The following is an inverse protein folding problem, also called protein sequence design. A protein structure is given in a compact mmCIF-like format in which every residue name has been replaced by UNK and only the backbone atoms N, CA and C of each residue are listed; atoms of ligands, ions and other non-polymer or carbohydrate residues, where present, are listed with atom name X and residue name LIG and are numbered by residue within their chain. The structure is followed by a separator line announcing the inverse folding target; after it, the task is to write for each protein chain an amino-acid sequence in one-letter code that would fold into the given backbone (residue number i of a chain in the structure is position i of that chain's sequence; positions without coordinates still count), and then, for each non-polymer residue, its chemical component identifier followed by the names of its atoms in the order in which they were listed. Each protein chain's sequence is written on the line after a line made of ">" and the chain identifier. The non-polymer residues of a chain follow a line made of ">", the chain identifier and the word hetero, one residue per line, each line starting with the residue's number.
data_IF_159370961786
#
_entry.id   IF_159370961786
#
_cell.length_a   1.000
_cell.length_b   1.000
_cell.length_c   1.000
_cell.angle_alpha   90.00
_cell.angle_beta   90.00
_cell.angle_gamma   90.00
#
_symmetry.space_group_name_H-M   'P 1'
#
loop_
_entity.id
_entity.type
_entity.pdbx_description
1 polymer ?
#
# COMPACT_ATOMS: atom_id res chain seq x y z
N UNK A 1 -37.27 -26.98 -9.14
CA UNK A 1 -36.29 -27.21 -10.11
C UNK A 1 -35.23 -25.77 -10.37
N UNK A 2 -34.04 -25.77 -10.61
CA UNK A 2 -33.64 -24.14 -11.08
C UNK A 2 -32.40 -24.39 -12.73
N UNK A 3 -32.24 -24.13 -13.57
CA UNK A 3 -31.54 -23.92 -14.58
C UNK A 3 -30.64 -22.70 -14.30
N UNK A 4 -28.99 -23.14 -13.94
CA UNK A 4 -28.19 -21.95 -14.23
C UNK A 4 -27.51 -21.79 -15.30
N UNK A 5 -27.36 -20.16 -15.80
CA UNK A 5 -27.13 -20.03 -16.87
C UNK A 5 -25.79 -19.23 -16.71
N UNK A 6 -24.85 -19.71 -17.70
CA UNK A 6 -23.45 -19.19 -17.96
C UNK A 6 -23.57 -18.46 -19.41
N UNK A 7 -22.33 -17.55 -19.47
CA UNK A 7 -21.93 -17.17 -20.93
C UNK A 7 -21.32 -18.17 -22.11
N UNK A 8 -21.94 -18.47 -22.89
CA UNK A 8 -21.05 -19.49 -23.54
C UNK A 8 -20.27 -19.56 -24.25
N UNK A 9 -19.65 -18.35 -24.26
CA UNK A 9 -18.19 -18.08 -24.69
C UNK A 9 -16.68 -18.04 -23.71
N UNK A 10 -16.90 -18.06 -22.24
CA UNK A 10 -16.47 -17.76 -21.20
C UNK A 10 -16.27 -18.52 -20.37
N UNK A 11 -17.67 -19.04 -20.30
CA UNK A 11 -18.41 -20.38 -19.07
C UNK A 11 -18.74 -19.74 -17.72
N UNK A 12 -19.03 -18.50 -18.12
CA UNK A 12 -19.39 -17.20 -16.51
C UNK A 12 -20.58 -17.86 -16.20
N UNK A 13 -20.69 -18.03 -14.84
CA UNK A 13 -21.77 -18.04 -14.16
C UNK A 13 -22.62 -16.69 -14.49
N UNK A 14 -23.86 -16.45 -14.94
CA UNK A 14 -24.47 -15.23 -14.88
C UNK A 14 -25.78 -15.41 -13.82
N UNK A 15 -26.76 -16.42 -14.34
CA UNK A 15 -27.73 -16.26 -13.21
C UNK A 15 -28.76 -18.19 -13.22
N UNK A 16 -29.29 -17.73 -12.06
CA UNK A 16 -30.13 -18.66 -11.64
C UNK A 16 -31.78 -18.47 -11.84
N UNK A 17 -32.37 -19.09 -12.58
CA UNK A 17 -34.00 -19.30 -13.07
C UNK A 17 -34.65 -20.54 -13.12
N UNK A 18 -36.02 -20.23 -12.90
CA UNK A 18 -36.92 -21.35 -13.14
C UNK A 18 -36.31 -21.71 -14.86
N UNK A 19 -36.96 -22.84 -15.29
CA UNK A 19 -37.24 -23.09 -16.57
C UNK A 19 -38.27 -22.87 -17.22
N UNK A 20 -38.53 -22.62 -18.54
CA UNK A 20 -39.78 -22.89 -18.91
C UNK A 20 -39.86 -23.90 -19.18
N UNK A 21 -42.32 -24.26 -19.05
CA UNK A 21 -42.20 -25.30 -19.81
C UNK A 21 -42.49 -25.73 -20.99
N UNK A 22 -41.94 -26.82 -21.94
CA UNK A 22 -41.72 -27.31 -23.28
C UNK A 22 -43.42 -26.95 -23.37
N UNK A 23 -43.87 -25.93 -24.89
CA UNK A 23 -44.97 -25.63 -24.96
C UNK A 23 -45.90 -26.78 -25.65
N UNK A 24 -44.72 -27.97 -26.41
CA UNK A 24 -45.18 -29.34 -26.81
C UNK A 24 -45.25 -30.46 -26.06
N UNK A 25 -44.91 -30.52 -24.73
CA UNK A 25 -45.04 -31.28 -23.96
C UNK A 25 -45.06 -30.95 -21.96
N UNK A 26 -45.58 -30.90 -21.59
CA UNK A 26 -46.31 -29.99 -20.63
C UNK A 26 -45.34 -31.13 -19.14
N UNK A 27 -44.52 -31.94 -19.34
CA UNK A 27 -43.88 -32.95 -18.66
C UNK A 27 -42.15 -32.90 -18.51
N UNK A 28 -42.04 -31.77 -19.75
CA UNK A 28 -40.93 -31.49 -20.45
C UNK A 28 -40.55 -29.70 -19.73
N UNK A 29 -38.90 -29.56 -19.42
CA UNK A 29 -38.32 -28.22 -19.23
C UNK A 29 -37.55 -28.05 -20.34
N UNK A 30 -37.68 -26.87 -20.55
CA UNK A 30 -36.41 -25.99 -21.93
C UNK A 30 -35.07 -25.66 -21.53
N UNK A 31 -34.36 -26.50 -21.58
CA UNK A 31 -33.06 -25.82 -20.96
C UNK A 31 -32.21 -25.44 -22.47
N UNK A 32 -31.63 -23.98 -22.07
CA UNK A 32 -30.74 -23.32 -23.09
C UNK A 32 -29.57 -23.71 -23.35
N UNK A 33 -28.96 -23.79 -24.46
CA UNK A 33 -27.76 -24.16 -24.66
C UNK A 33 -26.50 -23.49 -24.18
N UNK A 34 -26.77 -22.10 -23.03
CA UNK A 34 -26.10 -21.96 -21.82
C UNK A 34 -26.43 -21.69 -20.46
N UNK A 35 -27.51 -22.94 -20.22
CA UNK A 35 -27.59 -23.22 -19.12
C UNK A 35 -27.80 -25.34 -18.53
N UNK A 36 -27.73 -25.32 -17.30
CA UNK A 36 -27.30 -26.53 -17.07
C UNK A 36 -28.29 -26.80 -16.28
N UNK A 37 -28.54 -28.19 -15.48
CA UNK A 37 -29.42 -28.10 -14.38
C UNK A 37 -28.39 -28.74 -12.77
N UNK A 38 -27.43 -28.67 -13.20
CA UNK A 38 -25.69 -28.69 -12.42
C UNK A 38 -26.19 -27.65 -11.59
N UNK A 39 -26.15 -27.85 -10.37
CA UNK A 39 -26.04 -26.36 -9.28
C UNK A 39 -24.69 -25.95 -8.99
N UNK A 40 -24.31 -24.87 -9.40
CA UNK A 40 -22.81 -23.85 -9.15
C UNK A 40 -22.60 -24.29 -8.01
N UNK A 41 -20.95 -24.36 -7.68
CA UNK A 41 -20.90 -24.78 -6.17
C UNK A 41 -20.75 -23.45 -5.65
N UNK A 42 -21.10 -23.50 -4.18
CA UNK A 42 -20.71 -22.27 -3.54
C UNK A 42 -19.92 -21.60 -3.48
N UNK A 43 -19.75 -20.19 -3.76
CA UNK A 43 -18.22 -19.43 -3.64
C UNK A 43 -18.27 -18.77 -2.40
N UNK A 44 -16.66 -18.16 -2.68
CA UNK A 44 -16.71 -17.13 -1.78
C UNK A 44 -16.73 -16.27 -2.27
N UNK A 45 -16.36 -14.88 -1.58
CA UNK A 45 -15.74 -13.25 -2.11
C UNK A 45 -15.20 -12.82 -3.32
N UNK A 46 -14.00 -13.84 -3.22
CA UNK A 46 -12.45 -14.17 -4.39
C UNK A 46 -12.73 -14.96 -4.91
N UNK A 47 -14.36 -15.70 -5.27
CA UNK A 47 -14.01 -16.65 -6.11
C UNK A 47 -15.10 -16.56 -7.09
N UNK A 48 -15.58 -16.73 -8.51
CA UNK A 48 -16.81 -17.07 -9.39
C UNK A 48 -16.49 -18.20 -9.84
N UNK A 49 -17.86 -18.95 -10.22
CA UNK A 49 -17.99 -19.85 -11.06
C UNK A 49 -17.95 -19.68 -12.58
N UNK A 50 -17.47 -21.18 -13.11
CA UNK A 50 -17.40 -21.06 -14.56
C UNK A 50 -17.70 -22.71 -14.76
N UNK A 51 -18.28 -22.78 -15.78
CA UNK A 51 -18.64 -24.17 -16.09
C UNK A 51 -18.07 -24.61 -17.93
N UNK A 52 -16.99 -25.23 -17.52
CA UNK A 52 -15.99 -25.80 -18.48
C UNK A 52 -16.15 -27.18 -18.64
N UNK A 53 -16.10 -27.67 -19.85
CA UNK A 53 -15.87 -29.22 -20.04
C UNK A 53 -17.54 -29.83 -20.00
N UNK A 54 -18.68 -29.07 -19.22
CA UNK A 54 -19.39 -30.02 -18.92
C UNK A 54 -19.09 -30.17 -17.24
N UNK A 55 -18.81 -29.30 -16.83
CA UNK A 55 -18.57 -29.45 -15.44
C UNK A 55 -18.41 -27.87 -14.90
N UNK A 56 -18.83 -27.89 -13.74
CA UNK A 56 -18.44 -26.39 -13.10
C UNK A 56 -16.89 -26.02 -12.01
N UNK A 57 -16.43 -24.98 -12.19
CA UNK A 57 -15.31 -25.22 -11.49
C UNK A 57 -14.91 -23.55 -10.57
N UNK A 58 -14.58 -23.52 -9.56
CA UNK A 58 -14.56 -21.91 -9.38
C UNK A 58 -13.25 -21.43 -9.57
N UNK A 59 -13.23 -20.62 -9.95
CA UNK A 59 -11.45 -19.65 -10.09
C UNK A 59 -11.38 -18.36 -9.33
N UNK A 60 -10.36 -18.06 -9.10
CA UNK A 60 -10.16 -16.39 -8.60
C UNK A 60 -10.83 -15.50 -8.88
N UNK A 61 -11.54 -15.00 -8.51
CA UNK A 61 -11.91 -13.21 -8.95
C UNK A 61 -12.25 -12.85 -8.37
N UNK A 62 -11.07 -11.79 -8.21
CA UNK A 62 -10.77 -10.46 -7.73
C UNK A 62 -11.19 -9.30 -8.27
N UNK A 63 -12.15 -8.98 -9.48
CA UNK A 63 -12.76 -8.20 -10.18
C UNK A 63 -13.26 -6.70 -8.99
N UNK A 64 -13.22 -5.88 -9.45
CA UNK A 64 -13.81 -5.42 -8.03
C UNK A 64 -13.35 -4.87 -7.05
N UNK A 65 -12.54 -5.71 -6.57
CA UNK A 65 -11.40 -5.03 -5.63
C UNK A 65 -10.39 -4.49 -5.89
N UNK A 66 -10.02 -3.40 -4.73
CA UNK A 66 -9.00 -2.40 -4.82
C UNK A 66 -7.64 -3.39 -4.62
N UNK A 67 -6.84 -3.82 -5.16
CA UNK A 67 -5.50 -3.92 -5.00
C UNK A 67 -4.35 -2.81 -4.59
N UNK A 68 -3.40 -2.94 -4.67
CA UNK A 68 -2.24 -2.56 -4.39
C UNK A 68 -0.54 -3.03 -4.97
N UNK A 69 -0.07 -2.49 -6.25
CA UNK A 69 1.24 -2.76 -6.44
C UNK A 69 2.26 -2.81 -5.26
N UNK A 70 2.78 -4.44 -4.82
CA UNK A 70 4.06 -4.53 -4.57
C UNK A 70 4.89 -3.60 -4.10
N UNK A 71 5.35 -3.41 -5.57
CA UNK A 71 6.98 -3.05 -6.29
C UNK A 71 6.54 -0.88 -5.26
N UNK A 72 5.31 -0.57 -5.63
CA UNK A 72 4.98 1.12 -5.55
C UNK A 72 4.04 1.46 -5.38
N UNK A 73 3.06 0.41 -4.28
CA UNK A 73 1.35 0.77 -3.57
C UNK A 73 1.00 1.73 -4.26
N UNK A 74 0.96 1.66 -5.58
CA UNK A 74 -0.13 1.72 -6.42
C UNK A 74 -1.38 1.60 -6.24
N UNK A 75 -2.84 1.50 -6.27
CA UNK A 75 -3.70 1.21 -6.06
C UNK A 75 -3.96 1.00 -7.71
N UNK A 76 -4.30 -0.19 -7.91
CA UNK A 76 -5.02 -1.22 -9.19
C UNK A 76 -6.24 -1.93 -8.84
N UNK A 77 -6.83 -1.56 -9.90
CA UNK A 77 -8.18 -2.72 -9.49
C UNK A 77 -7.59 -4.05 -10.85
N UNK A 78 -8.47 -5.59 -10.24
CA UNK A 78 -7.80 -6.38 -11.17
C UNK A 78 -9.07 -6.56 -12.16
N UNK A 79 -8.59 -6.91 -13.55
CA UNK A 79 -9.56 -6.90 -14.33
C UNK A 79 -10.03 -8.58 -14.71
N UNK A 80 -8.52 -8.63 -14.88
CA UNK A 80 -8.73 -10.75 -15.05
C UNK A 80 -9.27 -11.43 -14.02
N UNK A 81 -10.01 -12.92 -14.77
CA UNK A 81 -10.36 -13.91 -13.75
C UNK A 81 -9.55 -15.41 -13.83
N UNK A 82 -9.38 -15.46 -12.68
CA UNK A 82 -8.24 -16.71 -12.66
C UNK A 82 -6.84 -16.67 -12.23
N UNK A 83 -6.64 -15.37 -11.78
CA UNK A 83 -5.31 -14.85 -11.32
C UNK A 83 -5.72 -14.15 -9.82
N UNK A 84 -4.40 -14.58 -8.92
CA UNK A 84 -4.78 -14.04 -7.49
C UNK A 84 -3.97 -12.31 -7.63
N UNK A 85 -4.27 -12.04 -6.98
CA UNK A 85 -3.36 -10.93 -6.69
C UNK A 85 -2.09 -11.06 -6.94
N UNK A 86 -1.72 -11.98 -5.89
CA UNK A 86 0.25 -12.29 -5.94
C UNK A 86 0.69 -12.50 -6.85
N UNK A 87 -0.17 -13.93 -7.53
CA UNK A 87 0.40 -14.20 -9.23
C UNK A 87 0.44 -12.54 -10.29
N UNK A 88 -0.42 -11.42 -9.80
CA UNK A 88 0.01 -10.30 -10.29
C UNK A 88 0.88 -9.20 -9.67
N UNK A 89 1.76 -9.81 -8.67
CA UNK A 89 2.38 -8.73 -7.57
C UNK A 89 2.15 -7.75 -7.28
N UNK A 90 0.50 -8.56 -6.79
CA UNK A 90 -0.72 -7.49 -5.91
C UNK A 90 -0.83 -8.04 -4.76
N UNK A 91 -1.31 -6.80 -3.55
CA UNK A 91 -1.70 -7.72 -2.57
C UNK A 91 -3.41 -6.70 -1.96
N UNK A 92 -3.94 -7.31 -1.68
CA UNK A 92 -5.38 -6.38 -0.91
C UNK A 92 -5.38 -5.72 0.47
N UNK A 93 -3.94 -5.27 0.98
CA UNK A 93 -3.62 -4.87 1.95
C UNK A 93 -2.84 -2.99 1.08
N UNK A 94 -3.98 -2.43 1.64
CA UNK A 94 -3.42 -1.18 1.39
C UNK A 94 -1.80 -0.75 2.01
N UNK A 95 -0.89 0.12 1.56
CA UNK A 95 0.23 0.55 2.22
C UNK A 95 -0.20 1.35 3.28
N UNK A 96 0.52 1.54 4.64
CA UNK A 96 0.17 1.88 5.70
C UNK A 96 0.22 3.96 5.59
N UNK A 97 1.60 4.01 4.30
CA UNK A 97 2.02 4.99 4.48
C UNK A 97 2.73 4.95 3.37
N UNK A 98 3.18 6.25 3.15
CA UNK A 98 4.21 6.55 1.94
C UNK A 98 5.91 6.14 2.11
N UNK A 99 6.13 5.66 3.47
CA UNK A 99 7.33 5.58 3.86
C UNK A 99 7.37 3.61 3.92
N UNK A 100 6.20 3.09 3.70
CA UNK A 100 5.86 1.56 3.62
C UNK A 100 6.41 1.33 2.30
N UNK A 101 7.34 0.09 1.96
CA UNK A 101 7.84 -0.78 1.25
C UNK A 101 7.26 -2.28 1.12
N UNK A 102 6.79 -3.41 0.44
CA UNK A 102 6.61 -4.01 0.52
C UNK A 102 7.57 -5.00 0.36
N UNK A 103 8.28 -5.72 2.08
CA UNK A 103 9.09 -6.35 2.15
C UNK A 103 8.96 -7.54 2.78
N UNK A 104 9.01 -9.36 2.36
CA UNK A 104 8.96 -10.10 3.07
C UNK A 104 7.35 -10.61 3.06
N UNK A 105 6.62 -10.54 2.12
CA UNK A 105 5.05 -10.68 2.42
C UNK A 105 4.40 -9.66 3.38
N UNK A 106 5.25 -8.46 3.72
CA UNK A 106 4.53 -7.44 4.69
C UNK A 106 4.75 -6.33 4.53
N UNK A 107 3.66 -4.41 4.37
CA UNK A 107 4.36 -3.40 4.32
C UNK A 107 4.99 -3.30 5.55
N UNK A 108 6.43 -2.43 5.27
CA UNK A 108 7.36 -2.19 6.19
C UNK A 108 7.81 -1.16 6.10
N UNK A 109 8.59 -0.35 7.13
CA UNK A 109 9.25 0.71 6.95
C UNK A 109 10.68 0.21 6.55
N UNK A 110 11.22 0.76 5.33
CA UNK A 110 13.15 0.26 4.82
C UNK A 110 13.90 0.47 5.57
N UNK A 111 14.84 0.01 6.18
CA UNK A 111 15.52 0.59 7.29
C UNK A 111 16.75 1.79 7.13
N UNK A 112 16.82 1.98 5.44
CA UNK A 112 17.47 2.79 4.37
C UNK A 112 16.34 4.50 5.11
N UNK A 113 15.25 4.42 4.92
CA UNK A 113 14.00 5.51 5.06
C UNK A 113 14.82 5.66 6.34
N UNK A 114 14.75 4.83 7.43
CA UNK A 114 14.48 5.25 8.77
C UNK A 114 15.51 6.10 9.11
N UNK A 115 16.95 5.00 8.47
CA UNK A 115 18.15 5.57 8.61
C UNK A 115 18.27 6.81 8.13
N UNK A 116 17.54 7.25 6.83
CA UNK A 116 17.85 9.04 6.20
C UNK A 116 17.02 9.76 7.57
N UNK A 117 16.08 9.57 7.69
CA UNK A 117 14.95 10.39 9.23
C UNK A 117 15.81 10.94 9.76
N UNK A 118 16.51 9.99 10.44
CA UNK A 118 17.47 9.83 11.50
C UNK A 118 18.68 10.80 11.27
N UNK A 119 19.38 10.70 10.41
CA UNK A 119 20.01 11.42 9.27
C UNK A 119 19.53 12.64 9.18
N UNK A 120 18.85 13.42 9.03
CA UNK A 120 18.16 14.48 8.58
C UNK A 120 17.55 15.00 9.73
N UNK A 121 16.61 14.65 10.50
CA UNK A 121 16.63 15.16 12.15
C UNK A 121 17.67 15.55 12.96
N UNK A 122 18.84 14.49 12.85
CA UNK A 122 20.35 14.93 13.66
C UNK A 122 20.59 16.18 12.90
N UNK A 123 20.42 16.38 11.67
CA UNK A 123 21.29 18.02 11.01
C UNK A 123 20.46 18.80 11.09
N UNK A 124 19.28 18.54 11.35
CA UNK A 124 18.39 20.02 12.16
C UNK A 124 18.41 20.43 13.40
N UNK A 125 18.75 19.13 14.15
CA UNK A 125 19.35 19.74 15.52
C UNK A 125 20.54 20.40 15.65
N UNK A 126 21.52 19.74 14.89
CA UNK A 126 22.70 20.51 14.96
C UNK A 126 22.69 21.83 14.14
N UNK A 127 21.59 22.37 13.11
CA UNK A 127 21.45 23.14 13.09
C UNK A 127 20.67 24.35 13.67
N UNK A 128 20.11 23.82 14.67
CA UNK A 128 19.61 24.94 15.14
C UNK A 128 20.46 25.19 16.67
N UNK A 129 21.34 24.40 16.98
CA UNK A 129 22.08 24.48 17.72
C UNK A 129 23.22 25.40 17.47
N UNK A 130 23.63 25.24 16.41
CA UNK A 130 24.68 25.77 15.80
C UNK A 130 23.92 27.53 15.84
N UNK A 131 23.00 27.55 15.29
CA UNK A 131 22.53 29.07 14.75
C UNK A 131 22.33 30.24 16.04
N UNK A 132 21.76 28.90 17.11
CA UNK A 132 21.47 29.61 18.43
C UNK A 132 22.88 29.93 19.30
N UNK A 133 24.01 29.31 18.89
CA UNK A 133 25.25 29.57 19.55
C UNK A 133 25.66 30.82 18.82
N UNK A 134 25.43 31.04 17.32
CA UNK A 134 25.92 31.75 16.24
C UNK A 134 25.18 33.38 17.24
N UNK A 135 23.84 32.92 17.13
CA UNK A 135 23.11 34.34 17.43
C UNK A 135 24.01 35.02 18.69
N UNK A 136 24.33 34.06 19.78
CA UNK A 136 24.32 34.40 21.18
C UNK A 136 26.12 34.78 20.82
N UNK A 137 26.98 34.67 20.14
CA UNK A 137 28.29 35.47 20.11
C UNK A 137 28.34 36.68 18.63
N UNK A 138 26.85 36.74 17.82
CA UNK A 138 26.90 37.92 16.88
C UNK A 138 27.57 38.88 17.36
N UNK A 139 28.58 39.95 16.94
CA UNK A 139 29.22 41.19 17.16
C UNK A 139 29.98 40.84 18.66
N UNK A 140 30.09 39.93 18.91
CA UNK A 140 31.12 40.16 20.23
C UNK A 140 32.53 39.66 19.80
N UNK A 141 32.78 39.25 18.90
CA UNK A 141 34.33 38.60 18.59
C UNK A 141 34.91 40.40 18.37
N UNK A 142 34.52 40.81 18.33
CA UNK A 142 35.29 42.58 18.07
C UNK A 142 35.69 43.26 19.38
N UNK A 143 34.64 43.00 20.04
CA UNK A 143 34.31 43.76 21.26
C UNK A 143 35.19 42.84 22.39
N UNK A 144 35.25 41.32 22.51
CA UNK A 144 36.23 40.46 22.66
C UNK A 144 37.47 40.64 22.61
N UNK A 145 38.11 41.02 21.68
CA UNK A 145 39.15 41.32 21.36
C UNK A 145 39.76 42.84 21.29
N UNK A 146 38.70 43.74 21.49
CA UNK A 146 39.27 45.23 21.66
C UNK A 146 39.48 45.27 23.36
N UNK A 147 39.30 44.03 24.08
CA UNK A 147 39.02 44.41 25.70
C UNK A 147 37.48 44.80 26.53
N UNK A 148 36.70 45.14 25.35
CA UNK A 148 35.68 46.23 25.76
C UNK A 148 34.06 45.03 26.47
N UNK A 149 34.63 44.00 26.27
CA UNK A 149 33.34 43.04 27.28
C UNK A 149 34.19 43.19 28.87
N UNK A 150 32.42 43.04 29.71
CA UNK A 150 32.69 42.74 31.03
C UNK A 150 33.47 41.19 31.60
N UNK A 151 33.77 40.93 32.96
CA UNK A 151 33.74 39.54 32.91
C UNK A 151 33.23 38.22 32.83
N UNK A 152 31.61 38.99 33.00
CA UNK A 152 30.43 37.84 32.72
C UNK A 152 30.31 37.82 30.87
N UNK A 153 30.38 38.89 30.13
CA UNK A 153 30.32 38.93 28.58
C UNK A 153 31.57 38.20 27.90
N UNK A 154 32.55 38.14 28.87
CA UNK A 154 34.25 37.39 28.54
C UNK A 154 33.64 35.92 28.49
N UNK A 155 33.27 35.49 29.59
CA UNK A 155 33.15 34.00 30.44
C UNK A 155 31.66 33.74 29.12
N UNK A 156 30.70 34.31 28.90
CA UNK A 156 29.59 34.11 28.03
C UNK A 156 30.54 33.44 26.78
N UNK A 157 30.86 34.57 25.70
CA UNK A 157 31.72 34.49 24.85
C UNK A 157 32.50 32.91 25.05
N UNK A 158 33.41 33.09 25.31
CA UNK A 158 34.22 32.11 25.50
C UNK A 158 33.60 30.45 25.53
N UNK A 159 32.57 30.58 26.70
CA UNK A 159 31.13 29.02 26.68
C UNK A 159 30.63 28.47 25.77
N UNK A 160 30.43 29.90 25.12
CA UNK A 160 29.48 29.61 23.54
C UNK A 160 30.42 29.18 22.49
N UNK A 161 32.07 29.90 22.04
CA UNK A 161 32.69 29.67 21.60
C UNK A 161 32.99 28.15 21.18
N UNK A 162 33.41 27.79 22.85
CA UNK A 162 33.64 26.32 23.04
C UNK A 162 32.80 25.39 22.49
N UNK A 163 31.16 25.52 23.45
CA UNK A 163 30.28 24.75 22.45
C UNK A 163 29.96 24.84 20.93
N UNK A 164 30.03 25.86 20.41
CA UNK A 164 30.60 25.64 18.92
C UNK A 164 31.35 24.58 18.12
N UNK A 165 32.53 24.62 19.04
CA UNK A 165 33.57 24.07 18.22
C UNK A 165 33.16 22.61 19.25
N UNK A 166 32.82 22.15 20.06
CA UNK A 166 32.01 21.01 20.58
C UNK A 166 30.96 20.24 19.96
N UNK A 167 30.35 20.99 19.02
CA UNK A 167 29.10 20.48 17.80
C UNK A 167 29.74 20.00 17.39
N UNK A 168 31.00 20.34 16.23
CA UNK A 168 31.63 19.48 15.78
C UNK A 168 32.43 18.61 15.40
N UNK A 169 32.69 18.63 16.53
CA UNK A 169 33.65 17.75 17.05
C UNK A 169 32.46 15.91 16.97
N UNK A 170 31.69 16.12 17.22
CA UNK A 170 30.76 14.94 17.16
C UNK A 170 30.53 14.67 16.13
#
# INVERSE_FOLDING_TARGET
>A
MLIHHYDRTTGAYLSSSQPDVDPRNAERWLIPAGATLDAPPARTPTTWPFYRDGVWCLLPDYRGLLCYRTDTGEAVEIATVGLTPEELGLTVEAPPSPRHAWLDGAWRIPPAVLARERRDAAMVEFEQRMARARRTNAGKADAYAAGLLDDAGVYAFKAWSAYQMALVAT
#
